data_IF_930445112454
#
_entry.id   IF_930445112454
#
_cell.length_a   1.000
_cell.length_b   1.000
_cell.length_c   1.000
_cell.angle_alpha   90.00
_cell.angle_beta   90.00
_cell.angle_gamma   90.00
#
_symmetry.space_group_name_H-M   'P 1'
#
loop_
_entity.id
_entity.type
_entity.pdbx_description
1 polymer ?
#
# COMPACT_ATOMS: atom_id res chain seq x y z
N UNK A 1 2.85 1.75 4.99
CA UNK A 1 2.79 0.58 5.72
C UNK A 1 1.53 -0.08 4.20
N UNK A 2 2.19 -1.13 3.75
CA UNK A 2 1.78 -1.81 2.42
C UNK A 2 1.90 -3.67 2.98
N UNK A 3 0.39 -3.95 2.05
CA UNK A 3 0.97 -5.34 1.51
C UNK A 3 1.45 -6.13 0.65
N UNK A 4 2.25 -6.94 0.70
CA UNK A 4 2.51 -7.55 -0.80
C UNK A 4 1.96 -9.09 -0.89
N UNK A 5 1.78 -9.50 -2.00
CA UNK A 5 1.70 -11.19 -2.02
C UNK A 5 3.10 -12.03 -2.14
N UNK A 6 3.27 -12.71 -1.07
CA UNK A 6 4.67 -13.48 -1.28
C UNK A 6 4.41 -14.86 -1.95
N UNK A 7 5.22 -15.63 -3.27
CA UNK A 7 4.62 -16.92 -3.27
C UNK A 7 5.29 -18.24 -2.62
N UNK A 8 4.28 -18.84 -2.31
CA UNK A 8 4.96 -20.15 -2.00
C UNK A 8 5.90 -21.12 -2.46
N UNK A 9 6.72 -21.66 -1.90
CA UNK A 9 8.06 -22.79 -2.81
C UNK A 9 6.75 -23.64 -3.35
N UNK A 10 5.90 -24.18 -2.61
CA UNK A 10 5.05 -24.90 -3.42
C UNK A 10 4.52 -24.84 -4.36
N UNK A 11 4.30 -25.97 -6.00
CA UNK A 11 3.13 -25.58 -6.83
C UNK A 11 2.06 -25.59 -6.33
N UNK A 12 1.60 -24.74 -7.39
CA UNK A 12 -0.51 -24.57 -7.46
C UNK A 12 -0.77 -26.29 -8.09
N UNK A 13 -1.35 -27.13 -6.98
CA UNK A 13 -2.13 -28.52 -7.80
C UNK A 13 -3.66 -27.95 -8.07
N UNK A 14 -4.23 -26.86 -7.40
CA UNK A 14 -5.86 -27.09 -7.57
C UNK A 14 -6.02 -25.76 -7.63
N UNK A 15 -7.21 -25.52 -7.70
CA UNK A 15 -8.57 -24.31 -7.82
C UNK A 15 -9.26 -24.28 -7.18
N UNK A 16 -10.25 -23.02 -6.30
CA UNK A 16 -11.15 -23.33 -5.97
C UNK A 16 -12.31 -23.50 -6.39
N UNK A 17 -12.51 -23.61 -7.94
CA UNK A 17 -13.08 -23.20 -8.72
C UNK A 17 -12.50 -24.06 -10.37
N UNK A 18 -12.58 -24.83 -10.78
CA UNK A 18 -11.93 -25.29 -12.18
C UNK A 18 -11.61 -24.36 -13.14
N UNK A 19 -11.88 -22.96 -12.96
CA UNK A 19 -11.42 -21.85 -13.62
C UNK A 19 -10.17 -20.97 -12.97
N UNK A 20 -9.57 -21.16 -13.07
CA UNK A 20 -8.72 -20.15 -13.57
C UNK A 20 -8.75 -18.93 -12.92
N UNK A 21 -8.78 -17.83 -12.10
CA UNK A 21 -9.12 -16.51 -12.07
C UNK A 21 -8.06 -15.97 -13.65
N UNK A 22 -8.68 -15.91 -14.85
CA UNK A 22 -7.84 -15.72 -15.53
C UNK A 22 -6.81 -14.76 -15.37
N UNK A 23 -5.99 -14.62 -16.37
CA UNK A 23 -4.92 -13.62 -16.42
C UNK A 23 -5.80 -12.30 -17.42
N UNK A 24 -6.87 -12.30 -17.33
CA UNK A 24 -7.41 -11.08 -17.70
C UNK A 24 -8.43 -10.27 -16.86
N UNK A 25 -8.11 -10.33 -15.68
CA UNK A 25 -8.25 -8.71 -14.82
C UNK A 25 -7.70 -7.20 -15.93
N UNK A 26 -8.19 -6.79 -16.34
CA UNK A 26 -8.25 -5.26 -17.11
C UNK A 26 -7.21 -4.54 -16.22
N UNK A 27 -6.81 -3.15 -16.52
CA UNK A 27 -6.53 -2.22 -15.60
C UNK A 27 -7.62 -1.94 -14.82
N UNK A 28 -7.17 -2.57 -13.48
CA UNK A 28 -8.01 -2.34 -12.47
C UNK A 28 -8.44 -0.74 -12.41
N UNK A 29 -9.93 -0.41 -12.71
CA UNK A 29 -10.63 0.68 -12.89
C UNK A 29 -11.07 0.50 -11.25
N UNK A 30 -10.05 1.16 -10.27
CA UNK A 30 -9.98 1.14 -9.25
C UNK A 30 -10.71 0.47 -8.35
N UNK A 31 -10.91 -1.23 -8.74
CA UNK A 31 -10.78 -2.38 -8.13
C UNK A 31 -12.46 -2.53 -7.42
N UNK A 32 -13.18 -2.35 -7.89
CA UNK A 32 -14.94 -2.34 -7.93
C UNK A 32 -15.85 -2.61 -8.91
N UNK A 33 -15.19 -3.43 -9.71
CA UNK A 33 -16.21 -4.26 -10.76
C UNK A 33 -15.23 -4.75 -11.81
N UNK A 34 -15.41 -6.54 -11.99
CA UNK A 34 -14.32 -7.21 -12.69
C UNK A 34 -15.04 -7.12 -13.95
N UNK A 35 -14.96 -6.35 -14.82
CA UNK A 35 -15.25 -6.36 -16.06
C UNK A 35 -14.59 -7.48 -16.89
N UNK A 36 -15.73 -8.79 -17.36
CA UNK A 36 -15.20 -9.91 -17.68
C UNK A 36 -14.37 -9.39 -19.41
N UNK A 37 -13.03 -9.36 -19.24
CA UNK A 37 -12.30 -9.26 -20.61
C UNK A 37 -13.37 -10.88 -21.20
N UNK A 38 -13.58 -10.46 -22.14
CA UNK A 38 -14.48 -11.21 -23.48
C UNK A 38 -13.37 -12.59 -23.30
N UNK A 39 -12.04 -12.85 -23.40
CA UNK A 39 -11.56 -14.11 -23.55
C UNK A 39 -12.38 -15.22 -22.51
N UNK A 40 -12.19 -16.36 -23.36
CA UNK A 40 -12.75 -17.89 -23.14
C UNK A 40 -12.23 -17.79 -22.00
N UNK A 41 -12.96 -18.10 -20.97
CA UNK A 41 -12.10 -19.04 -19.33
C UNK A 41 -11.59 -20.06 -19.46
N UNK A 42 -10.37 -20.00 -19.50
CA UNK A 42 -9.09 -21.54 -19.86
C UNK A 42 -9.84 -22.36 -18.17
N UNK A 43 -10.14 -23.35 -19.22
CA UNK A 43 -10.35 -24.58 -17.76
C UNK A 43 -9.11 -24.82 -17.60
N UNK A 44 -8.94 -24.81 -16.32
CA UNK A 44 -7.61 -24.94 -15.64
C UNK A 44 -7.66 -26.31 -15.12
N UNK A 45 -7.68 -27.87 -15.08
CA UNK A 45 -7.88 -29.30 -14.44
C UNK A 45 -7.11 -29.06 -13.01
N UNK A 46 -7.77 -28.93 -11.91
CA UNK A 46 -6.88 -29.12 -10.93
C UNK A 46 -6.38 -30.49 -11.37
N UNK A 47 -5.31 -31.49 -10.19
CA UNK A 47 -4.33 -32.58 -10.07
C UNK A 47 -5.77 -33.05 -9.05
N UNK A 48 -5.62 -34.66 -9.27
CA UNK A 48 -6.78 -35.23 -8.58
C UNK A 48 -6.41 -35.18 -7.41
N UNK A 49 -7.71 -35.12 -6.28
CA UNK A 49 -7.79 -34.80 -4.71
C UNK A 49 -7.16 -33.19 -4.37
N UNK A 50 -6.89 -32.12 -5.58
CA UNK A 50 -6.82 -31.19 -5.48
C UNK A 50 -7.91 -30.18 -6.19
N UNK A 51 -8.06 -28.88 -5.43
CA UNK A 51 -7.58 -28.88 -4.34
C UNK A 51 -7.92 -29.10 -2.89
N UNK A 52 -7.40 -29.38 -1.34
CA UNK A 52 -7.75 -30.15 -0.39
C UNK A 52 -8.49 -29.33 0.31
N UNK A 53 -10.28 -29.58 0.36
CA UNK A 53 -10.92 -28.81 1.20
C UNK A 53 -10.62 -28.56 2.63
N UNK A 54 -10.72 -27.63 3.36
CA UNK A 54 -10.68 -27.16 4.66
C UNK A 54 -12.02 -26.90 4.96
N UNK A 55 -11.57 -26.93 6.73
CA UNK A 55 -12.98 -26.20 7.34
C UNK A 55 -13.69 -24.83 6.79
N UNK A 56 -14.65 -24.64 7.17
CA UNK A 56 -15.08 -23.45 6.89
C UNK A 56 -15.60 -23.22 5.61
N UNK A 57 -15.28 -23.64 4.36
CA UNK A 57 -15.17 -23.58 3.00
C UNK A 57 -13.98 -22.69 2.75
N UNK A 58 -12.24 -23.49 3.04
CA UNK A 58 -11.48 -23.12 2.61
C UNK A 58 -10.96 -24.03 2.26
N UNK A 59 -9.97 -23.68 1.38
CA UNK A 59 -9.15 -25.40 0.44
C UNK A 59 -7.74 -24.74 0.80
N UNK A 60 -7.11 -25.82 1.08
CA UNK A 60 -5.35 -25.81 0.79
C UNK A 60 -5.08 -26.12 -1.23
N UNK A 61 -4.41 -25.09 -2.22
CA UNK A 61 -3.93 -25.12 -3.51
C UNK A 61 -3.10 -25.78 -3.43
N UNK A 62 -2.02 -25.83 -2.40
CA UNK A 62 -0.51 -26.18 -3.34
C UNK A 62 0.29 -27.30 -2.16
N UNK A 63 0.84 -28.24 -1.90
CA UNK A 63 1.12 -29.10 -0.83
C UNK A 63 1.94 -28.48 0.40
N UNK A 64 2.07 -26.75 0.20
CA UNK A 64 1.87 -26.04 1.51
C UNK A 64 0.91 -25.48 2.64
N UNK A 65 0.23 -26.58 3.61
CA UNK A 65 -0.81 -26.50 4.39
C UNK A 65 -1.69 -24.82 4.38
N UNK A 66 -0.08 -24.23 4.81
CA UNK A 66 -1.10 -22.61 4.85
C UNK A 66 -1.08 -21.63 3.79
N UNK A 67 -0.38 -22.18 3.01
CA UNK A 67 -0.26 -21.10 1.55
C UNK A 67 -2.02 -21.18 1.26
N UNK A 68 -2.36 -20.05 0.81
CA UNK A 68 -4.12 -19.60 0.26
C UNK A 68 -3.47 -18.38 -1.08
N UNK A 69 -5.00 -18.95 -2.01
CA UNK A 69 -5.20 -17.70 -2.69
C UNK A 69 -5.01 -15.98 -2.40
N UNK A 70 -4.15 -15.32 -3.02
CA UNK A 70 -4.05 -13.99 -2.68
C UNK A 70 -3.66 -13.46 -3.96
N UNK A 71 -4.49 -12.03 -4.06
CA UNK A 71 -4.90 -11.54 -4.84
C UNK A 71 -3.21 -10.52 -5.56
N UNK A 72 -2.88 -10.51 -6.62
CA UNK A 72 -1.92 -9.50 -7.26
C UNK A 72 -2.27 -8.96 -7.72
N UNK A 73 -2.35 -7.09 -7.90
CA UNK A 73 -2.83 -6.50 -8.29
C UNK A 73 -1.70 -5.91 -9.93
N UNK A 74 -2.11 -5.38 -11.06
CA UNK A 74 -1.26 -5.48 -11.84
C UNK A 74 -0.14 -4.84 -11.68
N UNK A 75 0.95 -4.88 -12.15
CA UNK A 75 2.37 -4.39 -12.02
C UNK A 75 3.41 -4.31 -13.29
N UNK A 76 3.93 -3.44 -13.73
CA UNK A 76 5.05 -3.90 -14.95
C UNK A 76 4.35 -4.17 -16.11
N UNK A 77 2.82 -3.70 -17.04
CA UNK A 77 2.45 -4.14 -17.81
C UNK A 77 1.89 -5.81 -17.90
N UNK A 78 2.20 -6.18 -16.62
CA UNK A 78 1.25 -7.61 -15.98
C UNK A 78 0.03 -7.59 -15.43
N UNK A 79 -0.70 -8.38 -16.07
CA UNK A 79 -2.01 -8.32 -15.91
C UNK A 79 -2.11 -8.85 -14.29
N UNK A 80 -3.16 -8.26 -13.54
CA UNK A 80 -3.44 -9.01 -12.40
C UNK A 80 -4.15 -10.19 -12.42
N UNK A 81 -3.75 -10.97 -11.33
CA UNK A 81 -3.31 -12.21 -11.11
C UNK A 81 -3.72 -12.88 -9.65
N UNK A 82 -3.77 -14.10 -9.47
CA UNK A 82 -3.85 -15.44 -8.23
C UNK A 82 -2.67 -15.76 -8.08
N UNK A 83 -1.60 -15.54 -6.97
CA UNK A 83 -0.57 -15.84 -6.34
C UNK A 83 -1.45 -16.85 -5.55
N UNK A 84 -1.06 -18.13 -5.27
CA UNK A 84 -0.73 -19.73 -4.16
C UNK A 84 0.33 -19.33 -3.27
N UNK A 85 -0.11 -18.61 -2.04
CA UNK A 85 1.00 -17.59 -0.76
C UNK A 85 0.24 -17.13 -0.13
N UNK A 86 1.56 -16.21 0.61
CA UNK A 86 1.49 -15.73 1.70
C UNK A 86 0.95 -14.25 1.56
N UNK A 87 0.57 -13.07 2.37
CA UNK A 87 0.06 -11.98 2.51
C UNK A 87 1.62 -11.38 3.37
N UNK A 88 2.24 -10.33 2.75
CA UNK A 88 3.48 -10.17 4.02
C UNK A 88 3.44 -8.80 3.72
N UNK A 89 2.80 -8.35 5.14
CA UNK A 89 2.27 -6.74 5.80
C UNK A 89 3.91 -6.63 6.36
N UNK A 90 4.20 -5.10 6.03
CA UNK A 90 5.54 -4.48 6.38
C UNK A 90 4.77 -2.96 6.73
N UNK A 91 5.46 -2.27 7.84
CA UNK A 91 5.73 -1.42 8.53
C UNK A 91 7.30 -0.82 8.08
N UNK A 92 7.57 0.12 7.63
CA UNK A 92 8.88 1.09 7.44
C UNK A 92 8.34 2.54 7.83
N UNK A 93 9.92 2.95 8.13
CA UNK A 93 9.70 4.36 9.00
C UNK A 93 9.47 5.46 7.26
N UNK A 94 9.06 6.65 7.71
CA UNK A 94 8.81 7.62 6.74
C UNK A 94 9.05 9.08 7.25
N UNK A 95 9.78 9.77 6.17
CA UNK A 95 10.61 11.07 6.82
C UNK A 95 8.89 11.55 6.95
N UNK A 96 9.24 12.19 8.37
CA UNK A 96 8.48 13.32 8.65
C UNK A 96 7.78 14.28 7.31
N UNK A 97 6.33 14.76 7.33
CA UNK A 97 6.74 16.24 5.88
C UNK A 97 7.50 16.98 6.38
N UNK A 98 8.05 17.59 5.40
CA UNK A 98 8.49 18.50 4.96
C UNK A 98 10.45 18.51 5.93
N UNK A 99 10.58 17.39 6.11
CA UNK A 99 12.15 16.83 6.19
C UNK A 99 12.64 16.19 5.36
N UNK A 100 14.49 15.95 4.99
CA UNK A 100 14.44 15.04 3.84
C UNK A 100 14.11 13.48 4.40
N UNK A 101 14.26 12.88 2.97
CA UNK A 101 14.34 11.53 2.92
C UNK A 101 15.67 10.51 3.64
N UNK A 102 14.82 10.01 4.35
CA UNK A 102 15.79 8.50 4.96
C UNK A 102 15.53 7.47 4.48
N UNK A 103 16.61 6.34 4.27
CA UNK A 103 15.83 4.98 4.08
C UNK A 103 14.93 4.41 5.10
N UNK A 104 13.71 3.74 4.01
CA UNK A 104 12.50 3.09 3.92
C UNK A 104 12.98 1.68 5.03
N UNK A 105 13.32 2.20 6.03
CA UNK A 105 13.63 0.61 6.92
C UNK A 105 12.30 -0.03 7.42
N UNK A 106 12.30 -1.44 7.48
CA UNK A 106 11.24 -2.34 7.95
C UNK A 106 11.14 -2.19 9.74
N UNK A 107 10.24 -1.79 9.97
CA UNK A 107 10.59 -1.61 11.90
C UNK A 107 9.32 -2.93 12.35
N UNK A 108 8.76 -3.40 11.20
CA UNK A 108 7.71 -4.56 11.91
C UNK A 108 6.95 -5.20 10.37
N UNK A 109 6.94 -6.33 10.47
CA UNK A 109 6.24 -7.30 9.66
C UNK A 109 5.28 -8.21 10.56
N UNK A 110 4.20 -8.84 9.11
CA UNK A 110 3.14 -9.54 9.98
C UNK A 110 3.02 -10.76 8.61
N UNK A 111 3.97 -11.81 8.62
CA UNK A 111 3.32 -12.84 7.76
C UNK A 111 1.83 -13.45 7.68
N UNK A 112 0.84 -13.56 6.64
CA UNK A 112 -0.20 -14.11 6.98
C UNK A 112 -0.61 -14.94 5.91
N UNK A 113 -1.48 -15.59 5.91
CA UNK A 113 -1.88 -16.13 4.91
C UNK A 113 -2.89 -15.63 3.67
N UNK A 114 -3.07 -16.69 2.69
CA UNK A 114 -3.33 -15.40 1.47
C UNK A 114 -4.31 -15.11 1.41
N UNK A 115 -5.70 -15.64 2.24
CA UNK A 115 -6.64 -15.74 2.22
C UNK A 115 -7.20 -14.33 3.52
N UNK A 116 -6.36 -14.66 4.36
CA UNK A 116 -6.57 -13.43 5.90
C UNK A 116 -6.51 -12.07 5.66
N UNK A 117 -7.85 -11.71 6.46
CA UNK A 117 -8.15 -10.05 6.23
C UNK A 117 -7.13 -9.24 6.05
N UNK A 118 -6.62 -8.16 5.45
CA UNK A 118 -5.53 -7.28 5.75
C UNK A 118 -6.07 -6.71 6.76
N UNK A 119 -6.66 -6.01 7.04
CA UNK A 119 -6.77 -5.15 8.65
C UNK A 119 -6.47 -6.16 9.59
N UNK A 120 -7.44 -7.31 10.01
CA UNK A 120 -6.83 -7.93 11.21
C UNK A 120 -5.46 -8.76 11.05
N UNK A 121 -4.56 -8.37 10.09
CA UNK A 121 -3.27 -8.89 10.18
C UNK A 121 -2.57 -7.97 10.70
N UNK A 122 -2.96 -6.90 9.91
CA UNK A 122 -2.21 -5.25 9.96
C UNK A 122 -2.50 -4.44 11.68
N UNK A 123 -3.65 -4.75 12.02
CA UNK A 123 -3.72 -4.30 13.07
C UNK A 123 -3.32 -5.22 14.10
N UNK A 124 -3.17 -6.89 14.03
CA UNK A 124 -2.19 -7.34 14.95
C UNK A 124 -0.75 -7.06 14.79
N UNK A 125 -0.30 -7.01 13.40
CA UNK A 125 1.10 -6.32 13.73
C UNK A 125 1.25 -4.86 13.98
N UNK A 126 0.40 -3.76 14.50
CA UNK A 126 0.25 -2.31 15.07
C UNK A 126 0.31 -2.94 16.53
N UNK A 127 -0.17 -3.83 17.40
CA UNK A 127 -0.83 -4.01 18.46
C UNK A 127 0.70 -4.46 18.96
N UNK A 128 1.41 -5.81 18.24
CA UNK A 128 2.75 -6.33 18.36
C UNK A 128 3.77 -5.06 18.49
N UNK A 129 3.69 -4.60 17.37
CA UNK A 129 5.04 -2.84 17.82
C UNK A 129 4.51 -2.05 18.71
N UNK A 130 3.25 -1.94 19.18
CA UNK A 130 3.04 -1.02 20.11
C UNK A 130 3.20 -1.94 21.64
N UNK A 131 3.05 -3.23 21.64
CA UNK A 131 3.53 -4.00 23.14
C UNK A 131 4.98 -4.08 23.26
N UNK A 132 5.52 -3.84 22.52
CA UNK A 132 7.26 -3.74 22.22
C UNK A 132 7.89 -2.52 22.30
N UNK A 133 7.05 -1.23 22.85
CA UNK A 133 7.53 -0.23 22.88
C UNK A 133 7.32 0.92 21.73
N UNK A 134 7.20 0.30 20.89
CA UNK A 134 7.05 0.99 19.41
C UNK A 134 5.77 2.25 19.37
N UNK A 135 6.17 3.36 19.61
CA UNK A 135 5.54 4.80 19.44
C UNK A 135 4.85 5.12 18.05
N UNK A 136 3.59 3.81 17.89
CA UNK A 136 3.74 4.20 16.48
C UNK A 136 2.32 5.41 16.84
N UNK A 137 2.43 6.25 16.42
CA UNK A 137 1.67 7.77 16.88
C UNK A 137 0.71 7.88 15.04
N UNK A 138 0.86 7.85 14.24
CA UNK A 138 0.66 7.82 12.69
C UNK A 138 1.13 6.54 11.60
N UNK A 139 -0.10 6.10 10.63
CA UNK A 139 0.03 5.44 10.00
C UNK A 139 -0.19 5.83 8.46
N UNK A 140 0.58 5.61 7.07
CA UNK A 140 0.06 5.60 6.17
C UNK A 140 0.00 4.77 5.46
N UNK A 141 -1.17 4.16 5.17
CA UNK A 141 -1.11 3.05 4.58
C UNK A 141 -1.75 2.87 3.08
N UNK A 142 -1.93 1.79 2.56
CA UNK A 142 -2.13 1.70 1.22
C UNK A 142 -3.57 1.73 0.73
N UNK A 143 -4.01 2.01 -0.18
CA UNK A 143 -5.68 1.96 -0.94
C UNK A 143 -6.17 0.56 -0.60
N UNK A 144 -5.05 -0.78 -0.44
CA UNK A 144 -5.98 -1.85 -0.02
C UNK A 144 -6.24 -1.80 1.29
N UNK A 145 -5.89 -1.13 2.17
CA UNK A 145 -6.60 -0.69 3.55
C UNK A 145 -8.04 -0.06 3.77
N UNK A 146 -7.96 1.03 2.51
CA UNK A 146 -9.08 1.84 2.93
C UNK A 146 -10.42 1.07 2.62
N UNK A 147 -10.55 0.07 2.46
CA UNK A 147 -11.99 -0.59 2.49
C UNK A 147 -12.57 -1.33 3.23
N UNK A 148 -11.33 -1.45 4.23
CA UNK A 148 -11.36 -2.35 5.26
C UNK A 148 -11.89 -1.61 6.72
N UNK A 149 -13.62 -2.04 7.33
CA UNK A 149 -14.27 -1.63 8.25
C UNK A 149 -13.61 -1.57 9.75
N UNK A 150 -12.92 -2.28 9.76
CA UNK A 150 -12.25 -2.92 11.34
C UNK A 150 -11.00 -1.90 11.53
N UNK A 151 -10.55 -0.97 10.66
CA UNK A 151 -9.50 -0.59 10.50
C UNK A 151 -9.71 1.27 10.86
N UNK A 152 -10.85 1.72 10.84
CA UNK A 152 -11.44 3.46 10.98
C UNK A 152 -11.00 3.70 12.22
N UNK A 153 -11.20 2.98 13.57
CA UNK A 153 -10.75 3.32 14.91
C UNK A 153 -9.41 3.36 15.35
N UNK A 154 -8.69 2.13 15.35
CA UNK A 154 -7.39 2.11 15.66
C UNK A 154 -6.58 3.64 14.76
N UNK A 155 -6.86 3.72 13.82
CA UNK A 155 -5.48 4.78 13.07
C UNK A 155 -6.69 5.80 12.26
N UNK A 156 -7.76 6.25 13.48
CA UNK A 156 -7.82 7.30 12.72
C UNK A 156 -7.50 9.13 12.12
N UNK A 157 -6.01 9.06 12.51
CA UNK A 157 -4.81 9.66 11.95
C UNK A 157 -4.45 9.27 11.00
N UNK A 158 -5.04 9.28 9.51
CA UNK A 158 -4.61 8.50 7.92
C UNK A 158 -4.64 9.19 7.36
N UNK A 159 -4.08 9.18 6.18
CA UNK A 159 -4.19 10.23 5.02
C UNK A 159 -4.39 9.32 3.56
N UNK A 160 -5.50 9.49 3.01
CA UNK A 160 -6.03 8.21 2.27
C UNK A 160 -6.24 8.75 0.92
N UNK A 161 -6.11 7.77 -0.17
CA UNK A 161 -6.40 8.01 -1.43
C UNK A 161 -8.09 7.48 -1.34
N UNK A 162 -9.18 8.56 -1.73
CA UNK A 162 -10.43 8.19 -1.45
C UNK A 162 -11.13 7.91 -3.33
N UNK A 163 -11.91 6.60 -2.87
CA UNK A 163 -12.33 6.41 -4.35
C UNK A 163 -13.42 7.40 -4.62
N UNK A 164 -13.77 6.84 -6.41
CA UNK A 164 -14.61 7.84 -7.06
C UNK A 164 -16.54 7.68 -6.26
N UNK A 165 -16.63 6.48 -5.39
CA UNK A 165 -17.55 6.13 -4.70
C UNK A 165 -17.68 6.54 -3.34
N UNK A 166 -15.96 7.09 -2.25
CA UNK A 166 -16.36 7.49 -1.83
C UNK A 166 -15.89 9.11 -1.19
N UNK A 167 -15.81 9.41 -2.51
CA UNK A 167 -15.63 11.12 -2.94
C UNK A 167 -17.48 11.78 -2.72
N UNK A 168 -17.47 13.06 -2.41
CA UNK A 168 -18.41 13.68 -2.91
C UNK A 168 -19.24 13.73 -1.25
N UNK A 169 -20.58 14.04 -1.27
CA UNK A 169 -21.14 14.60 0.16
C UNK A 169 -21.93 13.24 0.75
N UNK A 170 -21.80 13.29 1.77
CA UNK A 170 -21.95 12.07 3.01
C UNK A 170 -23.38 12.78 3.88
N UNK A 171 -23.82 12.42 4.38
CA UNK A 171 -24.63 12.98 5.72
C UNK A 171 -24.21 13.56 6.70
N UNK A 172 -24.85 14.02 7.50
CA UNK A 172 -24.09 14.59 8.86
C UNK A 172 -25.57 14.67 9.82
N UNK A 173 -24.82 14.21 11.16
CA UNK A 173 -26.40 14.15 12.52
C UNK A 173 -26.28 15.49 12.42
N UNK A 174 -25.45 16.69 12.38
CA UNK A 174 -25.58 18.15 12.48
C UNK A 174 -26.48 18.95 11.27
N UNK A 175 -27.45 19.62 11.42
CA UNK A 175 -27.81 20.07 10.60
C UNK A 175 -27.05 21.46 10.18
N UNK A 176 -27.25 21.35 8.76
CA UNK A 176 -26.33 22.67 8.53
C UNK A 176 -25.00 22.11 7.75
N UNK A 177 -24.29 21.56 7.91
CA UNK A 177 -22.88 20.69 7.56
C UNK A 177 -23.55 19.64 6.72
N UNK A 178 -22.30 19.64 5.95
CA UNK A 178 -21.85 18.38 4.67
C UNK A 178 -20.38 17.44 4.82
N UNK A 179 -20.03 16.30 4.84
CA UNK A 179 -19.09 15.80 5.23
C UNK A 179 -18.64 15.68 3.72
N UNK A 180 -17.76 15.98 3.04
CA UNK A 180 -17.24 15.96 1.99
C UNK A 180 -15.14 15.36 1.61
N UNK A 181 -15.31 14.36 1.51
CA UNK A 181 -14.07 13.49 0.90
C UNK A 181 -12.96 13.41 2.54
N UNK A 182 -14.39 12.94 3.51
CA UNK A 182 -13.61 12.78 5.34
C UNK A 182 -13.62 14.06 6.06
N UNK A 183 -14.05 14.96 5.30
CA UNK A 183 -14.22 16.37 5.93
C UNK A 183 -15.00 17.31 6.35
N UNK A 184 -15.68 17.71 7.82
CA UNK A 184 -16.78 18.68 7.40
C UNK A 184 -16.58 19.69 7.30
N UNK A 185 -17.94 20.22 6.14
CA UNK A 185 -17.86 21.58 5.41
C UNK A 185 -19.55 21.87 6.21
N UNK A 186 -19.01 23.40 5.84
CA UNK A 186 -20.37 24.31 5.83
C UNK A 186 -21.77 23.74 4.25
N UNK A 187 -23.24 23.75 4.41
CA UNK A 187 -23.45 23.29 3.83
C UNK A 187 -23.87 24.29 2.64
N UNK A 188 -23.44 25.40 2.98
CA UNK A 188 -23.77 26.74 1.89
C UNK A 188 -22.61 26.49 1.04
N UNK A 189 -21.38 25.81 1.65
CA UNK A 189 -20.46 26.14 0.19
C UNK A 189 -21.01 25.79 -0.94
N UNK A 190 -20.03 26.64 -2.04
CA UNK A 190 -21.05 26.86 -3.49
C UNK A 190 -20.77 25.05 -4.01
N UNK A 191 -22.18 24.80 -4.65
CA UNK A 191 -21.88 23.25 -5.12
C UNK A 191 -20.81 22.95 -6.11
N UNK A 192 -20.77 24.34 -6.96
CA UNK A 192 -18.74 23.43 -7.30
C UNK A 192 -17.68 23.37 -6.85
N UNK A 193 -17.89 23.02 -5.48
CA UNK A 193 -16.81 22.51 -5.02
C UNK A 193 -17.05 21.20 -4.15
N UNK A 194 -18.60 21.28 -4.24
CA UNK A 194 -18.75 19.46 -3.53
C UNK A 194 -18.09 18.39 -4.53
N UNK A 195 -18.04 18.64 -5.45
CA UNK A 195 -17.22 17.38 -6.25
C UNK A 195 -16.16 18.14 -7.30
N UNK A 196 -15.27 17.92 -6.92
CA UNK A 196 -13.78 18.24 -7.53
C UNK A 196 -13.54 17.09 -8.65
N UNK A 197 -12.32 17.57 -9.32
CA UNK A 197 -11.58 15.73 -10.34
C UNK A 197 -10.85 15.37 -9.20
N UNK A 198 -10.54 14.31 -9.65
CA UNK A 198 -9.73 13.24 -8.81
C UNK A 198 -8.25 13.53 -9.65
N UNK A 199 -7.33 12.79 -8.55
CA UNK A 199 -5.93 12.71 -9.60
C UNK A 199 -5.69 11.39 -10.00
N UNK A 200 -5.43 11.75 -11.44
CA UNK A 200 -5.31 11.00 -12.17
C UNK A 200 -4.37 10.42 -12.25
N UNK A 201 -3.60 9.27 -12.82
CA UNK A 201 -2.33 8.77 -13.23
C UNK A 201 -1.52 9.31 -14.57
N UNK A 202 -0.56 9.91 -14.03
CA UNK A 202 0.32 10.25 -15.10
C UNK A 202 0.37 11.91 -15.27
N UNK A 203 -0.57 12.42 -14.13
CA UNK A 203 -0.71 13.90 -14.10
C UNK A 203 0.52 14.63 -14.16
N UNK A 204 0.69 15.81 -14.95
CA UNK A 204 2.08 16.77 -15.08
C UNK A 204 2.08 16.89 -13.47
N UNK A 205 3.33 17.89 -13.06
CA UNK A 205 3.36 17.93 -11.81
C UNK A 205 2.86 19.82 -11.45
N UNK A 206 2.32 20.30 -12.93
CA UNK A 206 2.07 21.74 -13.24
C UNK A 206 0.08 21.49 -12.85
N UNK A 207 -0.36 20.34 -13.69
CA UNK A 207 -1.29 20.27 -13.25
C UNK A 207 -2.21 19.37 -11.72
N UNK A 208 -1.30 18.89 -11.27
CA UNK A 208 -1.44 18.40 -9.84
C UNK A 208 -1.36 19.61 -9.05
N UNK A 209 -0.99 20.55 -9.49
CA UNK A 209 -0.76 21.60 -8.51
C UNK A 209 -1.86 22.65 -8.79
N UNK A 210 -2.22 23.36 -9.98
CA UNK A 210 -3.71 23.75 -10.05
C UNK A 210 -4.93 22.85 -9.52
N UNK A 211 -5.05 21.55 -9.50
CA UNK A 211 -5.62 20.42 -9.19
C UNK A 211 -6.15 21.10 -7.35
N UNK A 212 -5.05 20.85 -7.06
CA UNK A 212 -4.32 21.01 -5.55
C UNK A 212 -5.28 22.05 -4.95
N UNK A 213 -4.93 23.60 -5.93
CA UNK A 213 -4.99 25.15 -5.62
C UNK A 213 -6.84 24.99 -6.34
N UNK A 214 -7.47 23.98 -6.72
CA UNK A 214 -9.01 24.06 -6.50
C UNK A 214 -9.49 23.46 -5.27
N UNK A 215 -8.79 22.53 -4.91
CA UNK A 215 -9.25 21.93 -3.70
C UNK A 215 -8.80 23.14 -2.73
N UNK A 216 -7.92 23.72 -2.70
CA UNK A 216 -7.55 24.88 -1.75
C UNK A 216 -8.77 25.48 -1.26
N UNK A 217 -9.54 25.83 -2.26
CA UNK A 217 -10.68 26.92 -2.45
C UNK A 217 -11.61 26.45 -1.34
N UNK A 218 -11.60 24.84 -0.84
CA UNK A 218 -12.59 24.51 0.30
C UNK A 218 -12.24 24.78 1.39
N UNK A 219 -11.10 25.16 1.68
CA UNK A 219 -10.25 25.71 3.38
C UNK A 219 -10.85 26.52 4.14
N UNK A 220 -11.96 27.51 3.49
CA UNK A 220 -12.83 28.76 4.20
C UNK A 220 -13.96 28.39 4.20
N UNK A 221 -14.22 26.87 4.25
CA UNK A 221 -15.94 26.94 4.54
C UNK A 221 -15.62 25.50 5.12
N UNK A 222 -14.73 24.64 5.53
CA UNK A 222 -13.87 23.40 6.38
C UNK A 222 -13.88 23.38 8.01
N UNK A 223 -14.84 22.70 8.77
CA UNK A 223 -14.47 22.86 10.27
C UNK A 223 -13.53 22.34 10.29
N UNK A 224 -12.45 22.76 11.55
CA UNK A 224 -11.27 22.03 12.05
C UNK A 224 -11.43 21.42 13.16
N UNK A 225 -10.49 20.27 13.53
CA UNK A 225 -10.62 19.42 14.62
C UNK A 225 -10.26 19.89 15.94
N UNK A 226 -10.62 20.18 17.07
CA UNK A 226 -10.21 20.78 17.88
C UNK A 226 -9.70 19.32 19.04
N UNK A 227 -8.78 20.22 19.18
CA UNK A 227 -7.79 18.48 19.64
C UNK A 227 -7.49 17.76 19.23
N UNK A 228 -6.72 16.54 20.22
CA UNK A 228 -7.00 15.40 19.91
C UNK A 228 -7.89 14.73 19.43
N UNK A 229 -8.47 12.97 18.44
CA UNK A 229 -9.26 12.88 18.88
C UNK A 229 -9.78 11.36 20.05
N UNK A 230 -10.55 11.72 20.60
CA UNK A 230 -11.04 10.62 21.37
C UNK A 230 -10.71 9.04 20.89
N UNK A 231 -9.95 8.42 21.05
CA UNK A 231 -9.38 7.24 20.42
C UNK A 231 -10.15 5.86 21.20
N UNK A 232 -10.78 6.09 21.88
CA UNK A 232 -11.32 4.55 22.46
C UNK A 232 -12.59 4.81 22.67
N UNK A 233 -13.03 6.18 21.77
CA UNK A 233 -14.54 6.49 21.80
C UNK A 233 -14.56 6.38 19.79
N UNK A 234 -13.42 6.79 19.61
CA UNK A 234 -13.97 7.08 18.17
C UNK A 234 -14.52 9.05 17.90
N UNK A 235 -14.01 9.32 18.95
CA UNK A 235 -15.25 10.83 18.59
C UNK A 235 -14.12 12.05 18.53
N UNK A 236 -14.47 12.88 17.54
CA UNK A 236 -13.66 13.97 17.11
C UNK A 236 -14.72 15.09 16.98
N UNK A 237 -14.46 15.98 18.04
CA UNK A 237 -15.03 17.31 17.90
C UNK A 237 -14.23 18.36 17.03
N UNK A 238 -15.06 19.53 16.47
CA UNK A 238 -14.69 20.41 15.16
C UNK A 238 -14.74 21.62 16.26
N UNK A 239 -14.25 22.76 15.36
CA UNK A 239 -15.02 23.89 15.46
C UNK A 239 -15.54 24.34 14.18
N UNK A 240 -16.61 25.40 13.78
CA UNK A 240 -16.94 25.95 12.47
C UNK A 240 -16.14 26.83 12.42
N UNK A 241 -16.42 27.12 10.70
CA UNK A 241 -15.13 28.15 10.54
C UNK A 241 -15.57 29.48 10.47
N UNK A 242 -16.83 30.19 11.49
CA UNK A 242 -16.81 30.79 12.34
C UNK A 242 -15.80 31.42 13.09
N UNK A 243 -16.39 29.98 13.87
CA UNK A 243 -15.69 29.99 14.94
C UNK A 243 -13.76 30.53 15.35
N UNK A 244 -13.36 29.73 14.21
CA UNK A 244 -12.02 29.89 13.69
C UNK A 244 -11.73 31.07 12.67
N UNK A 245 -12.51 32.21 12.68
CA UNK A 245 -12.30 33.24 11.44
C UNK A 245 -11.55 33.13 10.04
N UNK A 246 -12.82 32.14 9.75
CA UNK A 246 -12.14 31.47 8.64
C UNK A 246 -13.35 32.19 7.39
N UNK A 247 -14.49 32.70 7.98
CA UNK A 247 -15.78 33.29 7.19
C UNK A 247 -16.25 34.23 8.10
N UNK A 248 -16.94 35.26 7.84
CA UNK A 248 -17.97 36.26 8.29
C UNK A 248 -19.12 35.91 8.46
N UNK A 249 -19.72 35.86 9.12
CA UNK A 249 -20.78 35.68 9.83
C UNK A 249 -21.74 36.27 10.09
N UNK A 250 -23.16 36.58 10.17
CA UNK A 250 -23.92 37.91 11.05
C UNK A 250 -24.46 37.35 12.47
N UNK A 251 -24.25 35.84 12.86
CA UNK A 251 -24.37 34.87 14.29
C UNK A 251 -23.25 35.15 14.76
N UNK A 252 -22.09 35.75 14.45
CA UNK A 252 -20.95 35.67 15.33
C UNK A 252 -20.15 36.56 14.73
N UNK A 253 -20.61 38.07 15.04
CA UNK A 253 -20.58 39.54 14.94
C UNK A 253 -18.60 39.63 14.78
N UNK A 254 -17.89 38.69 15.95
CA UNK A 254 -16.43 39.03 15.76
C UNK A 254 -16.03 38.78 14.20
N UNK A 255 -16.40 38.24 13.68
CA UNK A 255 -15.68 37.93 11.91
C UNK A 255 -16.64 38.79 11.07
N UNK A 256 -17.12 39.70 11.21
CA UNK A 256 -17.87 40.48 10.38
C UNK A 256 -16.76 41.61 10.15
N UNK A 257 -15.97 41.90 11.23
CA UNK A 257 -14.55 42.06 11.20
C UNK A 257 -13.51 41.73 10.51
N UNK A 258 -13.66 40.66 9.79
CA UNK A 258 -12.26 40.03 8.79
C UNK A 258 -12.41 40.66 7.66
N UNK A 259 -11.20 40.43 6.98
CA UNK A 259 -11.46 41.07 5.48
C UNK A 259 -12.40 40.48 4.40
N UNK A 260 -12.93 41.53 3.82
CA UNK A 260 -13.92 41.32 2.98
C UNK A 260 -13.51 40.13 1.68
N UNK A 261 -12.39 39.52 1.55
CA UNK A 261 -11.54 38.69 0.91
C UNK A 261 -12.28 37.15 1.31
N UNK A 262 -12.73 37.08 2.61
CA UNK A 262 -12.99 36.31 3.62
C UNK A 262 -14.73 35.58 3.14
N UNK A 263 -14.85 34.52 2.54
CA UNK A 263 -16.69 34.70 2.31
C UNK A 263 -17.83 34.73 3.60
N UNK A 264 -18.77 35.21 3.10
CA UNK A 264 -19.94 35.56 3.61
C UNK A 264 -20.90 34.71 3.92
N UNK A 265 -21.08 34.34 5.11
CA UNK A 265 -22.19 33.22 5.42
C UNK A 265 -23.66 33.73 4.66
N UNK A 266 -24.43 33.33 3.65
CA UNK A 266 -25.45 34.09 2.89
C UNK A 266 -26.85 33.51 4.23
N UNK A 267 -26.64 32.71 5.28
CA UNK A 267 -27.77 32.41 6.20
C UNK A 267 -27.71 33.43 7.43
N UNK A 268 -26.39 33.72 8.18
CA UNK A 268 -26.02 34.89 8.71
C UNK A 268 -26.64 36.16 9.26
N UNK A 269 -27.93 35.93 8.55
CA UNK A 269 -28.94 36.51 8.98
C UNK A 269 -29.24 36.84 10.69
N UNK A 270 -29.53 37.42 11.10
CA UNK A 270 -29.69 38.15 12.59
C UNK A 270 -31.05 37.09 13.00
N UNK A 271 -30.98 35.68 13.92
CA UNK A 271 -32.53 34.65 13.96
C UNK A 271 -32.38 33.67 13.18
N UNK A 272 -31.30 33.46 12.10
CA UNK A 272 -31.76 32.53 11.54
C UNK A 272 -30.44 31.36 11.74
N UNK A 273 -30.57 30.18 11.98
CA UNK A 273 -29.89 29.15 12.83
C UNK A 273 -28.92 28.57 11.74
N UNK A 274 -27.51 28.45 12.35
CA UNK A 274 -26.38 28.25 10.98
C UNK A 274 -25.30 27.26 11.33
N UNK A 275 -24.77 26.81 10.85
CA UNK A 275 -23.71 26.01 11.54
C UNK A 275 -22.71 26.47 11.39
N UNK A 276 -21.98 28.06 11.14
CA UNK A 276 -21.08 28.13 10.80
C UNK A 276 -20.23 28.63 12.15
N UNK A 277 -20.75 28.67 12.98
CA UNK A 277 -20.42 28.56 14.90
C UNK A 277 -20.27 27.56 15.61
N UNK A 278 -20.82 26.46 14.46
CA UNK A 278 -21.25 25.11 15.48
C UNK A 278 -19.64 23.99 15.62
N UNK A 279 -20.24 23.50 16.97
CA UNK A 279 -18.83 22.61 17.50
C UNK A 279 -19.25 21.54 17.85
N UNK A 280 -19.48 20.61 16.23
CA UNK A 280 -20.16 19.54 16.10
C UNK A 280 -19.25 18.51 16.74
N UNK A 281 -19.70 17.27 17.11
CA UNK A 281 -18.45 16.19 17.81
C UNK A 281 -18.89 15.10 16.87
N UNK A 282 -18.30 14.49 15.96
CA UNK A 282 -18.61 13.15 15.30
C UNK A 282 -17.94 12.21 16.12
N UNK A 283 -19.16 11.12 15.78
CA UNK A 283 -18.54 9.56 16.59
C UNK A 283 -18.55 8.57 15.86
N UNK A 284 -18.27 7.25 16.04
CA UNK A 284 -17.45 6.23 15.20
C UNK A 284 -18.54 5.71 14.13
N UNK A 285 -19.90 6.37 13.89
CA UNK A 285 -20.98 5.56 12.78
C UNK A 285 -21.15 7.05 11.56
N UNK A 286 -20.35 8.36 12.04
CA UNK A 286 -20.03 9.39 10.95
C UNK A 286 -19.05 9.31 10.62
N UNK A 287 -19.00 7.94 9.69
CA UNK A 287 -17.80 7.64 8.42
C UNK A 287 -16.96 7.79 9.09
N UNK A 288 -15.99 7.60 10.21
CA UNK A 288 -14.97 7.42 10.66
C UNK A 288 -13.99 6.99 9.77
N UNK A 289 -13.83 5.68 9.11
CA UNK A 289 -13.19 5.13 7.88
C UNK A 289 -12.97 6.31 6.76
N UNK A 290 -13.52 7.36 6.73
CA UNK A 290 -13.43 8.35 5.62
C UNK A 290 -12.57 9.41 6.16
N UNK A 291 -12.47 9.65 7.32
CA UNK A 291 -12.21 10.87 7.86
C UNK A 291 -10.33 11.03 7.91
N UNK A 292 -9.86 11.87 7.49
CA UNK A 292 -8.61 12.38 7.21
C UNK A 292 -7.93 13.10 7.61
N UNK A 293 -6.46 13.22 8.32
CA UNK A 293 -5.51 13.89 8.58
C UNK A 293 -5.74 15.61 7.66
N UNK A 294 -5.53 15.59 6.51
CA UNK A 294 -5.18 16.73 5.92
C UNK A 294 -6.67 16.71 4.82
N UNK A 295 -7.16 18.32 4.26
CA UNK A 295 -8.50 18.22 3.72
C UNK A 295 -7.76 17.43 2.11
N UNK A 296 -8.30 17.00 1.75
CA UNK A 296 -8.37 15.64 0.74
C UNK A 296 -8.03 16.61 -0.37
N UNK A 297 -6.88 16.22 -1.19
CA UNK A 297 -6.58 16.91 -2.37
C UNK A 297 -5.62 18.47 -2.21
N UNK A 298 -5.74 18.95 -1.03
CA UNK A 298 -4.72 20.09 -0.60
C UNK A 298 -3.39 19.90 -0.93
N UNK A 299 -2.65 21.09 -1.13
CA UNK A 299 -1.05 20.60 -1.22
C UNK A 299 -0.63 19.99 -0.02
N UNK A 300 -0.69 20.07 1.30
CA UNK A 300 -1.12 19.85 2.45
C UNK A 300 -1.15 18.00 2.70
N UNK A 301 -2.17 17.68 1.90
CA UNK A 301 -2.86 16.50 1.60
C UNK A 301 -1.86 15.76 0.81
N UNK A 302 -1.42 16.18 -0.27
CA UNK A 302 -0.76 15.60 -1.40
C UNK A 302 0.54 15.36 -1.15
N UNK A 303 1.47 16.33 -0.61
CA UNK A 303 2.37 16.18 0.01
C UNK A 303 2.55 14.90 1.17
N UNK A 304 1.62 14.75 2.06
CA UNK A 304 1.79 13.68 2.86
C UNK A 304 1.29 11.99 2.58
N UNK A 305 0.23 12.86 1.51
CA UNK A 305 -0.19 11.24 0.89
C UNK A 305 1.01 10.77 -0.13
N UNK A 306 1.62 11.30 -0.70
CA UNK A 306 2.91 10.99 -1.44
C UNK A 306 4.44 10.33 -0.68
N UNK A 307 4.46 10.55 0.17
CA UNK A 307 5.09 9.63 1.35
C UNK A 307 4.51 8.54 1.27
N UNK A 308 3.70 7.93 1.25
CA UNK A 308 3.36 6.88 0.82
C UNK A 308 4.36 5.73 -0.15
N UNK A 309 4.73 6.38 -1.21
CA UNK A 309 5.71 5.88 -1.74
C UNK A 309 7.03 5.08 -1.07
N UNK A 310 7.14 5.82 -0.11
CA UNK A 310 8.22 5.04 0.92
C UNK A 310 7.82 3.77 1.01
N UNK A 311 6.95 3.20 1.17
CA UNK A 311 6.82 1.48 1.20
C UNK A 311 7.04 0.99 0.06
N UNK A 312 6.00 1.86 -0.49
CA UNK A 312 6.25 0.59 -1.96
C UNK A 312 7.37 0.54 -2.56
N UNK A 313 8.40 1.84 -1.99
CA UNK A 313 10.26 1.39 -2.18
C UNK A 313 10.29 0.30 -1.24
N UNK A 314 10.14 0.25 -0.23
CA UNK A 314 10.29 -0.47 0.68
C UNK A 314 10.05 -1.72 0.33
N UNK A 315 8.95 -2.22 -0.25
CA UNK A 315 8.59 -3.50 -0.32
C UNK A 315 9.09 -4.13 -2.20
N UNK A 316 9.80 -2.46 -2.97
CA UNK A 316 10.29 -3.20 -4.32
C UNK A 316 11.73 -3.27 -3.65
N UNK A 317 12.33 -2.77 -2.73
CA UNK A 317 13.58 -3.27 -2.11
C UNK A 317 13.68 -4.87 -1.76
N UNK A 318 13.29 -5.04 -0.71
CA UNK A 318 12.58 -6.36 -0.43
C UNK A 318 12.69 -7.47 -1.47
N UNK A 319 11.16 -7.13 -2.10
CA UNK A 319 11.15 -8.15 -3.30
C UNK A 319 11.94 -8.36 -4.34
N UNK A 320 12.56 -7.56 -4.50
CA UNK A 320 13.43 -7.79 -5.92
C UNK A 320 15.08 -6.82 -5.78
N UNK A 321 15.33 -6.00 -5.34
CA UNK A 321 16.90 -5.42 -5.28
C UNK A 321 17.38 -6.02 -4.61
N UNK A 322 17.18 -5.99 -3.08
CA UNK A 322 18.03 -6.59 -2.01
C UNK A 322 17.34 -7.73 -1.10
N UNK A 323 16.02 -8.45 -1.19
CA UNK A 323 15.40 -9.45 -0.83
C UNK A 323 15.26 -10.64 -1.15
N UNK A 324 14.87 -10.19 -2.81
CA UNK A 324 14.68 -10.86 -3.78
C UNK A 324 13.23 -12.27 -3.36
N UNK A 325 12.55 -11.52 -2.06
CA UNK A 325 11.14 -12.16 -1.90
C UNK A 325 10.69 -12.35 -2.61
N UNK A 326 10.39 -11.83 -4.17
CA UNK A 326 9.17 -12.11 -5.51
C UNK A 326 9.30 -13.45 -5.74
N UNK A 327 10.74 -13.81 -5.87
CA UNK A 327 10.86 -15.27 -6.40
C UNK A 327 10.22 -16.68 -5.64
N UNK A 328 9.73 -17.52 -6.33
CA UNK A 328 8.87 -18.33 -5.59
C UNK A 328 9.81 -19.72 -4.82
N UNK A 329 10.87 -19.57 -5.11
CA UNK A 329 11.68 -20.47 -4.30
C UNK A 329 12.83 -19.68 -3.38
N UNK A 330 12.61 -18.01 -3.21
CA UNK A 330 13.49 -17.42 -1.95
C UNK A 330 12.90 -18.41 -1.21
N UNK A 331 11.87 -18.75 -0.03
CA UNK A 331 12.15 -19.29 0.88
C UNK A 331 11.59 -21.06 1.01
N UNK A 332 12.37 -21.66 0.66
CA UNK A 332 12.08 -23.01 0.28
C UNK A 332 11.69 -24.10 1.66
N UNK A 333 11.38 -23.55 3.05
CA UNK A 333 10.81 -24.23 3.57
C UNK A 333 9.42 -24.68 3.39
N UNK A 334 9.26 -25.88 3.77
CA UNK A 334 8.11 -26.98 3.60
C UNK A 334 7.02 -27.04 4.65
N UNK A 335 7.07 -26.58 5.76
CA UNK A 335 6.19 -26.82 6.81
C UNK A 335 6.50 -25.16 7.78
N UNK A 336 4.88 -24.80 7.71
CA UNK A 336 4.48 -24.26 8.26
C UNK A 336 4.62 -22.73 8.46
N UNK A 337 3.36 -21.95 8.68
CA UNK A 337 3.74 -20.43 8.59
C UNK A 337 4.76 -19.52 9.32
N UNK A 338 5.05 -20.14 10.65
CA UNK A 338 5.79 -20.10 11.72
C UNK A 338 7.15 -19.75 11.33
N UNK A 339 7.55 -21.07 10.67
CA UNK A 339 9.02 -21.18 10.31
C UNK A 339 9.46 -20.21 8.64
N UNK A 340 8.19 -20.25 8.27
CA UNK A 340 8.74 -18.97 7.00
C UNK A 340 8.36 -17.88 7.18
N UNK A 341 7.63 -17.54 8.73
CA UNK A 341 7.99 -15.91 8.99
C UNK A 341 9.40 -15.64 9.58
N UNK A 342 10.02 -16.52 10.27
CA UNK A 342 11.54 -16.46 10.40
C UNK A 342 12.00 -16.05 9.72
N UNK A 343 12.15 -17.18 8.46
CA UNK A 343 13.01 -16.93 7.55
C UNK A 343 12.72 -15.26 6.66
N UNK A 344 12.02 -15.07 6.71
CA UNK A 344 11.20 -13.22 5.88
C UNK A 344 11.62 -12.59 6.92
N UNK A 345 11.58 -12.86 8.28
CA UNK A 345 12.69 -11.76 9.17
C UNK A 345 13.62 -11.66 8.81
N UNK A 346 14.70 -13.06 8.65
CA UNK A 346 16.06 -12.24 8.38
C UNK A 346 16.26 -11.87 7.12
N UNK A 347 15.47 -12.11 6.44
CA UNK A 347 15.70 -11.65 4.55
C UNK A 347 15.05 -9.91 4.81
N UNK A 348 14.47 -9.85 5.83
CA UNK A 348 14.21 -8.70 5.79
C UNK A 348 15.36 -7.86 6.39
N UNK A 349 15.53 -8.61 7.81
CA UNK A 349 17.00 -7.54 8.46
C UNK A 349 17.95 -7.58 7.39
N UNK A 350 18.32 -8.48 6.48
CA UNK A 350 19.50 -8.54 5.37
C UNK A 350 19.14 -7.08 4.62
N UNK A 351 17.66 -7.09 4.35
CA UNK A 351 17.06 -5.91 3.14
C UNK A 351 17.99 -5.02 3.91
N UNK A 352 17.21 -4.29 5.15
CA UNK A 352 17.47 -3.68 6.06
C UNK A 352 18.96 -3.23 5.82
N UNK A 353 19.87 -4.21 6.12
CA UNK A 353 21.73 -4.11 6.55
C UNK A 353 21.99 -3.37 5.41
N UNK A 354 21.53 -3.91 3.67
CA UNK A 354 21.95 -4.00 2.59
C UNK A 354 21.36 -2.80 2.43
N UNK A 355 20.45 -2.48 2.48
CA UNK A 355 19.74 -0.51 2.24
C UNK A 355 20.77 0.44 3.39
N UNK A 356 20.94 0.02 4.40
CA UNK A 356 21.90 0.94 5.43
C UNK A 356 22.86 1.13 4.57
N UNK A 357 23.84 -0.14 4.63
CA UNK A 357 25.20 -0.03 3.33
C UNK A 357 25.39 0.63 2.29
N UNK A 358 23.75 0.71 1.12
CA UNK A 358 24.18 1.71 0.33
C UNK A 358 23.80 2.76 0.42
N UNK A 359 22.91 3.20 1.36
CA UNK A 359 23.14 4.69 1.81
C UNK A 359 23.71 5.55 2.39
N UNK A 360 24.46 4.79 3.42
CA UNK A 360 25.45 5.55 4.64
C UNK A 360 26.85 4.77 4.61
N UNK A 361 27.21 4.11 3.78
CA UNK A 361 28.28 2.99 3.89
C UNK A 361 28.75 3.08 5.47
N UNK A 362 27.63 2.65 5.52
CA UNK A 362 27.02 1.93 7.70
C UNK A 362 26.56 0.58 7.64
N UNK A 363 27.14 -0.54 8.45
CA UNK A 363 26.09 -1.27 9.17
C UNK A 363 25.55 -1.14 10.16
N UNK A 364 24.41 -1.39 10.83
CA UNK A 364 23.43 -1.52 12.12
C UNK A 364 24.67 -1.72 12.84
N UNK A 365 25.30 -2.98 12.80
CA UNK A 365 26.67 -2.93 14.32
C UNK A 365 27.77 -1.81 14.11
N UNK A 366 28.20 -0.93 13.64
CA UNK A 366 28.21 0.26 13.53
C UNK A 366 27.72 1.55 14.28
N UNK A 367 26.49 1.65 14.26
CA UNK A 367 25.84 2.26 15.03
C UNK A 367 25.45 1.73 16.58
N UNK A 368 26.29 2.94 17.74
CA UNK A 368 26.10 2.75 19.25
C UNK A 368 24.71 2.48 19.65
N UNK A 369 24.34 1.53 20.63
CA UNK A 369 23.42 1.40 20.90
C UNK A 369 22.90 2.71 21.54
N UNK A 370 21.10 2.98 21.07
CA UNK A 370 20.74 4.57 20.75
C UNK A 370 21.06 5.41 20.40
N UNK A 371 22.48 5.33 19.37
CA UNK A 371 22.47 6.19 18.53
C UNK A 371 21.41 6.15 17.11
N UNK A 372 21.05 7.86 17.06
CA UNK A 372 19.68 7.57 16.56
C UNK A 372 20.90 8.91 15.08
N UNK A 373 20.50 7.91 14.36
CA UNK A 373 21.39 8.80 12.62
C UNK A 373 20.29 10.18 12.47
N UNK A 374 20.46 11.02 13.16
CA UNK A 374 19.75 12.29 13.07
C UNK A 374 20.49 12.81 12.13
N UNK A 375 20.85 12.83 10.91
CA UNK A 375 21.64 13.41 9.73
C UNK A 375 21.05 13.21 8.05
N UNK A 376 20.21 14.01 7.75
CA UNK A 376 20.08 14.37 6.25
C UNK A 376 21.70 14.32 5.50
N UNK A 377 21.62 13.04 4.81
CA UNK A 377 22.57 13.56 3.85
C UNK A 377 22.35 14.91 2.93
N UNK A 378 23.88 15.37 2.37
CA UNK A 378 23.20 16.67 1.67
C UNK A 378 22.83 16.09 0.49
N UNK A 379 21.79 17.21 -0.46
CA UNK A 379 21.22 16.67 -1.68
C UNK A 379 22.28 16.01 -2.68
N UNK A 380 22.25 15.33 -3.92
CA UNK A 380 23.23 14.79 -4.27
C UNK A 380 24.19 15.88 -5.23
N UNK A 381 25.21 15.70 -5.44
CA UNK A 381 25.92 16.89 -5.91
C UNK A 381 25.58 17.88 -6.90
N UNK A 382 25.03 18.57 -6.95
CA UNK A 382 24.98 19.38 -8.65
C UNK A 382 26.09 19.10 -9.02
N UNK A 383 26.01 18.16 -9.94
CA UNK A 383 27.24 17.63 -11.18
C UNK A 383 27.42 19.10 -11.69
N UNK A 384 29.02 19.91 -11.03
CA UNK A 384 29.11 21.08 -12.15
C UNK A 384 28.97 20.64 -13.20
N UNK A 385 28.21 22.05 -14.01
CA UNK A 385 27.74 22.34 -15.20
C UNK A 385 29.17 22.59 -15.49
N UNK A 386 29.71 21.72 -16.18
CA UNK A 386 30.70 21.42 -17.24
C UNK A 386 30.04 22.65 -18.26
N UNK A 387 30.47 24.15 -18.41
CA UNK A 387 30.07 24.39 -19.85
C UNK A 387 31.02 24.01 -20.64
N UNK A 388 29.26 23.66 -21.70
CA UNK A 388 29.62 23.33 -23.24
C UNK A 388 28.95 21.45 -23.32
N UNK A 389 27.63 21.97 -22.96
CA UNK A 389 27.20 20.69 -24.26
C UNK A 389 25.69 20.65 -23.76
N UNK A 390 24.95 21.55 -25.29
CA UNK A 390 23.99 22.12 -25.54
C UNK A 390 23.57 20.68 -26.59
N UNK A 391 22.95 19.76 -26.34
CA UNK A 391 22.28 18.47 -26.29
C UNK A 391 22.38 17.25 -25.87
N UNK A 392 21.28 16.97 -24.73
CA UNK A 392 20.37 15.59 -24.73
C UNK A 392 19.33 15.71 -23.40
N UNK A 393 17.69 15.90 -23.74
CA UNK A 393 17.21 15.84 -22.34
C UNK A 393 17.40 14.14 -21.94
N UNK A 394 18.64 13.66 -21.29
CA UNK A 394 18.39 12.41 -20.52
C UNK A 394 17.75 12.55 -19.34
N UNK A 395 16.68 11.24 -19.46
CA UNK A 395 15.93 11.18 -18.10
C UNK A 395 17.10 10.89 -17.03
N UNK A 396 16.47 11.51 -15.52
CA UNK A 396 16.97 11.12 -14.27
C UNK A 396 16.54 9.70 -14.20
N UNK A 397 17.66 8.71 -14.28
CA UNK A 397 17.11 7.72 -13.89
C UNK A 397 18.85 7.79 -12.61
N UNK A 398 18.07 7.61 -11.70
CA UNK A 398 18.62 7.16 -9.98
C UNK A 398 19.35 5.90 -10.56
N UNK A 399 20.91 6.59 -10.77
CA UNK A 399 21.98 5.42 -11.27
C UNK A 399 22.35 4.93 -9.84
N UNK A 400 21.45 3.65 -9.62
CA UNK A 400 22.19 2.65 -8.79
C UNK A 400 22.58 1.80 -9.58
N UNK A 401 24.32 2.24 -9.44
CA UNK A 401 25.30 0.81 -9.74
C UNK A 401 24.60 -0.05 -9.53
N UNK A 402 24.11 -1.03 -10.39
CA UNK A 402 23.97 -2.35 -10.46
C UNK A 402 25.16 -2.82 -10.28
N UNK A 403 25.49 -3.33 -9.64
CA UNK A 403 26.63 -4.60 -9.77
C UNK A 403 26.44 -5.83 -11.00
N UNK A 404 26.10 -5.36 -11.76
CA UNK A 404 25.53 -6.66 -13.26
C UNK A 404 26.91 -8.00 -13.14
N UNK A 405 26.25 -8.64 -12.63
CA UNK A 405 27.56 -10.04 -12.96
C UNK A 405 27.02 -10.24 -14.09
N UNK A 406 28.00 -9.76 -14.89
CA UNK A 406 28.46 -10.17 -15.86
C UNK A 406 28.22 -11.90 -16.19
N UNK A 407 27.52 -12.49 -16.56
CA UNK A 407 27.99 -14.27 -16.95
C UNK A 407 29.07 -14.09 -17.89
N UNK A 408 30.37 -14.99 -17.57
CA UNK A 408 30.53 -15.07 -18.09
C UNK A 408 30.61 -15.80 -19.50
N UNK A 409 31.22 -14.67 -20.69
CA UNK A 409 30.60 -15.32 -22.10
C UNK A 409 31.57 -16.60 -22.07
N UNK A 410 30.65 -17.47 -22.66
CA UNK A 410 30.83 -18.82 -22.68
C UNK A 410 31.55 -18.24 -24.06
N UNK A 411 32.97 -18.02 -24.56
CA UNK A 411 33.71 -18.42 -26.04
C UNK A 411 33.72 -19.93 -26.17
N UNK A 412 32.89 -20.11 -26.96
CA UNK A 412 32.70 -21.55 -27.72
C UNK A 412 34.15 -21.52 -28.49
N UNK A 413 35.18 -21.93 -28.26
CA UNK A 413 36.10 -23.08 -28.74
C UNK A 413 37.10 -23.87 -28.00
N UNK A 414 36.73 -24.81 -27.39
CA UNK A 414 37.50 -25.88 -26.92
C UNK A 414 37.19 -27.04 -27.43
N UNK A 415 38.01 -28.09 -27.88
CA UNK A 415 37.75 -29.10 -28.75
C UNK A 415 37.09 -30.59 -28.30
N UNK A 416 36.06 -31.28 -28.57
CA UNK A 416 35.11 -32.47 -28.02
C UNK A 416 36.32 -33.62 -27.97
N UNK A 417 36.67 -33.48 -26.79
CA UNK A 417 37.32 -34.81 -25.74
C UNK A 417 36.46 -35.93 -26.31
N UNK A 418 37.15 -37.10 -26.62
CA UNK A 418 36.80 -38.16 -27.22
C UNK A 418 36.22 -39.00 -25.96
N UNK A 419 35.14 -39.54 -25.87
CA UNK A 419 34.59 -40.33 -24.91
C UNK A 419 35.23 -41.81 -24.38
N UNK A 420 35.62 -42.05 -23.38
CA UNK A 420 35.86 -43.68 -23.14
C UNK A 420 35.32 -44.59 -23.64
N UNK A 421 35.64 -45.64 -23.89
CA UNK A 421 34.43 -46.71 -24.56
C UNK A 421 33.86 -47.27 -23.19
N UNK A 422 32.75 -48.33 -23.60
CA UNK A 422 32.32 -48.92 -22.62
C UNK A 422 31.75 -49.10 -21.36
N UNK A 423 30.38 -48.81 -21.51
CA UNK A 423 29.64 -49.32 -20.37
C UNK A 423 28.41 -50.13 -21.37
N UNK A 424 27.72 -51.05 -20.83
CA UNK A 424 26.32 -51.95 -21.90
C UNK A 424 25.39 -50.85 -21.04
N UNK A 425 24.77 -50.39 -21.68
CA UNK A 425 22.84 -49.61 -21.54
C UNK A 425 22.33 -51.26 -20.78
N UNK A 426 22.42 -51.34 -19.59
CA UNK A 426 20.91 -51.94 -18.96
C UNK A 426 19.80 -51.41 -18.93
N UNK A 427 18.38 -51.41 -19.12
CA UNK A 427 17.15 -51.13 -19.45
C UNK A 427 16.87 -50.33 -18.40
N UNK A 428 16.26 -48.85 -18.28
CA UNK A 428 15.86 -48.66 -16.93
C UNK A 428 15.30 -48.87 -16.05
N UNK A 429 14.67 -48.58 -14.72
CA UNK A 429 14.19 -48.78 -13.48
C UNK A 429 12.68 -49.38 -13.68
N UNK A 430 12.21 -48.80 -14.75
CA UNK A 430 10.59 -48.58 -14.70
C UNK A 430 10.28 -49.85 -15.59
N UNK A 431 10.89 -50.21 -15.94
CA UNK A 431 10.86 -51.69 -17.71
C UNK A 431 10.50 -52.83 -16.47
N UNK A 432 10.32 -52.90 -15.52
CA UNK A 432 10.06 -54.33 -14.76
C UNK A 432 8.65 -54.14 -14.22
N UNK A 433 7.30 -54.79 -14.62
CA UNK A 433 6.21 -54.74 -14.32
C UNK A 433 5.31 -55.09 -15.07
N UNK A 434 4.80 -56.19 -15.59
CA UNK A 434 3.75 -56.76 -16.05
C UNK A 434 3.88 -58.57 -16.67
N UNK A 435 3.07 -59.31 -15.83
CA UNK A 435 2.41 -60.35 -15.67
C UNK A 435 2.83 -61.26 -14.56
N UNK A 436 1.25 -60.71 -13.76
CA UNK A 436 -0.43 -61.46 -13.77
C UNK A 436 -0.04 -62.74 -13.58
N UNK A 437 -0.83 -63.06 -12.50
CA UNK A 437 -0.98 -64.41 -12.05
C UNK A 437 -2.40 -65.09 -12.58
N UNK A 438 -2.36 -66.40 -13.42
CA UNK A 438 -3.50 -66.84 -13.80
C UNK A 438 -3.04 -68.52 -12.89
N UNK A 439 -3.75 -68.77 -11.75
CA UNK A 439 -4.53 -69.98 -11.43
C UNK A 439 -6.00 -69.97 -11.12
N UNK A 440 -6.57 -70.70 -11.95
CA UNK A 440 -7.72 -71.08 -11.97
C UNK A 440 -8.27 -71.80 -13.51
N UNK A 441 -8.35 -72.56 -13.70
CA UNK A 441 -8.98 -73.91 -13.70
C UNK A 441 -8.38 -75.02 -14.53
#
# INVERSE_FOLDING_TARGET
MDSMPVSTWARRRGWKRDIAPDASQGPATDYGEVMPNGKKRTRVLSEPGWPIPLDAGDYQPTLDPDARDTFQGSKNLEPAGVVAGYKLHIACDVSPLGESDYPQIPRGFILASGDEKNDHSALKMLGAMRTLGSCVSKVLVDRGYTHMTGWALPLSQQSLKLKRDQMGPHGTPVAGTVLIDGRLFVDWMPKKFWRLPNFELGMSEEETARLCEQYEQRIPYAFEPKGQPDWERGVQQYRGPAATGKVRCGNHPATLRLPESKPECPRGKAGKPCACGAQPSLGPDDDLGLRQRYLYGTRKWWADHSRRSSVESANTNVQTHLGNLGLRHAIRITSGLVKRAWMTCFALIASAVRLMRSRYARTPSDLAPGEVIDAPLPGPPKTARTEGDEASKVKHTLNVAVFGWRKPRRTSSVPRASAPPGRPQGPPPWARRTAVVERRT
#
